data_IF_668486493649
#
_entry.id   IF_668486493649
#
_cell.length_a   1.000
_cell.length_b   1.000
_cell.length_c   1.000
_cell.angle_alpha   90.00
_cell.angle_beta   90.00
_cell.angle_gamma   90.00
#
_symmetry.space_group_name_H-M   'P 1'
#
loop_
_entity.id
_entity.type
_entity.pdbx_description
1 polymer ?
#
# COMPACT_ATOMS: atom_id res chain seq x y z
N UNK A 1 -14.27 5.85 8.12
CA UNK A 1 -13.55 6.27 8.64
C UNK A 1 -11.80 5.68 7.49
N UNK A 2 -10.54 6.39 7.33
CA UNK A 2 -9.52 6.04 6.38
C UNK A 2 -9.13 4.57 6.87
N UNK A 3 -8.93 3.75 5.69
CA UNK A 3 -8.55 2.66 6.16
C UNK A 3 -6.80 2.65 6.57
N UNK A 4 -6.52 3.47 6.25
CA UNK A 4 -4.79 3.71 6.48
C UNK A 4 -4.72 3.91 8.17
N UNK A 5 -5.78 5.52 8.13
CA UNK A 5 -5.92 5.83 10.04
C UNK A 5 -5.86 4.60 10.89
N UNK A 6 -6.92 3.70 10.48
CA UNK A 6 -7.34 2.70 11.09
C UNK A 6 -6.49 1.73 11.56
N UNK A 7 -5.55 1.42 10.17
CA UNK A 7 -4.12 0.71 10.45
C UNK A 7 -3.41 0.99 11.17
N UNK A 8 -2.80 2.61 10.98
CA UNK A 8 -1.76 3.03 11.66
C UNK A 8 -2.13 3.27 13.16
N UNK A 9 -3.33 3.41 13.38
CA UNK A 9 -4.00 3.82 14.92
C UNK A 9 -3.60 2.15 15.66
N UNK A 10 -3.72 0.60 14.43
CA UNK A 10 -3.50 -0.40 15.48
C UNK A 10 -1.69 -0.86 15.64
N UNK A 11 -1.47 -0.28 14.57
CA UNK A 11 0.04 -0.10 14.86
C UNK A 11 0.83 0.08 16.15
N UNK A 12 0.51 1.87 16.06
CA UNK A 12 0.78 2.39 17.00
C UNK A 12 0.43 1.92 18.42
N UNK A 13 -0.41 1.29 18.74
CA UNK A 13 -0.98 0.16 20.12
C UNK A 13 0.09 -0.44 19.91
N UNK A 14 0.22 -1.70 19.28
CA UNK A 14 1.17 -3.02 19.26
C UNK A 14 2.56 -2.17 19.68
N UNK A 15 3.22 -1.15 18.95
CA UNK A 15 4.53 -0.31 19.01
C UNK A 15 4.33 -0.05 20.38
N UNK A 16 3.38 0.40 21.16
CA UNK A 16 3.71 0.88 22.44
C UNK A 16 3.52 -0.49 22.95
N UNK A 17 2.97 -1.47 23.22
CA UNK A 17 3.06 -2.56 23.58
C UNK A 17 4.00 -3.14 24.51
N UNK A 18 5.51 -3.19 22.92
CA UNK A 18 6.10 -3.89 22.78
C UNK A 18 7.54 -2.90 22.94
N UNK A 19 7.01 -1.52 23.79
CA UNK A 19 8.51 -0.79 23.94
C UNK A 19 9.25 -0.19 22.80
N UNK A 20 8.46 -0.43 21.94
CA UNK A 20 9.37 -0.43 20.02
C UNK A 20 10.01 1.26 20.29
N UNK A 21 11.65 1.07 19.40
CA UNK A 21 12.16 2.47 19.87
C UNK A 21 11.55 3.15 18.35
N UNK A 22 11.63 4.49 18.81
CA UNK A 22 11.14 5.86 17.85
C UNK A 22 11.20 6.13 16.68
N UNK A 23 12.30 5.71 16.32
CA UNK A 23 12.90 5.39 14.75
C UNK A 23 12.74 4.37 14.45
N UNK A 24 12.28 3.15 14.71
CA UNK A 24 12.14 1.55 14.66
C UNK A 24 10.62 1.59 14.13
N UNK A 25 9.78 1.96 15.12
CA UNK A 25 8.65 2.08 14.62
C UNK A 25 8.16 3.37 13.41
N UNK A 26 8.89 4.48 13.70
CA UNK A 26 8.71 5.19 12.13
C UNK A 26 8.90 4.86 11.36
N UNK A 27 10.00 3.71 11.17
CA UNK A 27 10.76 3.21 9.82
C UNK A 27 9.63 2.30 9.33
N UNK A 28 9.27 1.50 10.51
CA UNK A 28 8.26 0.55 10.21
C UNK A 28 6.86 0.86 9.76
N UNK A 29 6.76 2.38 9.81
CA UNK A 29 5.20 2.71 9.28
C UNK A 29 5.55 3.06 8.07
N UNK A 30 6.21 3.36 7.38
CA UNK A 30 6.70 4.00 6.37
C UNK A 30 7.01 3.29 5.49
N UNK A 31 6.20 2.40 3.95
CA UNK A 31 6.64 1.94 2.85
C UNK A 31 7.74 2.00 2.51
N UNK A 32 8.86 0.72 2.04
CA UNK A 32 9.60 0.75 1.20
C UNK A 32 9.71 1.45 0.13
N UNK A 33 8.40 1.56 -0.20
CA UNK A 33 8.27 1.67 -1.97
C UNK A 33 7.15 1.56 -2.39
N UNK A 34 6.45 2.60 -3.43
CA UNK A 34 5.13 2.77 -3.61
C UNK A 34 5.41 3.47 -5.10
N UNK A 35 4.85 2.23 -6.04
CA UNK A 35 4.81 2.47 -7.26
C UNK A 35 3.18 2.70 -7.99
N UNK A 36 2.98 3.66 -8.51
CA UNK A 36 1.72 4.24 -9.54
C UNK A 36 2.43 4.03 -10.86
N UNK A 37 1.19 3.40 -11.53
CA UNK A 37 1.39 3.33 -13.07
C UNK A 37 0.21 3.42 -13.65
N UNK A 38 0.05 4.03 -14.83
CA UNK A 38 -0.56 3.82 -15.54
C UNK A 38 -1.37 2.29 -16.99
N UNK A 39 -2.11 1.98 -16.49
CA UNK A 39 -2.03 0.79 -17.57
C UNK A 39 -2.89 1.15 -18.84
N UNK A 40 -3.00 1.43 -19.90
CA UNK A 40 -3.79 1.95 -20.81
C UNK A 40 -4.12 0.11 -21.90
N UNK A 41 -5.19 0.43 -22.32
CA UNK A 41 -5.60 -1.35 -22.72
C UNK A 41 -6.61 -0.77 -24.49
N UNK A 42 -6.56 -1.44 -25.22
CA UNK A 42 -7.45 -1.35 -26.35
C UNK A 42 -8.78 -2.36 -25.97
N UNK A 43 -9.73 -1.87 -25.91
CA UNK A 43 -11.22 -2.36 -25.46
C UNK A 43 -11.46 -2.84 -27.14
N UNK A 44 -12.46 -3.89 -26.78
CA UNK A 44 -13.39 -4.90 -27.55
C UNK A 44 -13.69 -3.99 -28.93
N UNK A 45 -13.75 -2.65 -28.70
CA UNK A 45 -14.68 -1.25 -29.26
C UNK A 45 -13.48 -1.18 -30.21
N UNK A 46 -12.32 -1.41 -30.17
CA UNK A 46 -11.26 -0.37 -30.30
C UNK A 46 -11.12 0.90 -29.85
N UNK A 47 -11.48 1.36 -28.57
CA UNK A 47 -11.04 2.43 -27.55
C UNK A 47 -10.33 2.41 -27.21
N UNK A 48 -9.34 2.98 -26.55
CA UNK A 48 -8.68 2.94 -25.43
C UNK A 48 -9.52 3.14 -24.09
N UNK A 49 -8.84 2.62 -23.16
CA UNK A 49 -9.56 2.93 -21.58
C UNK A 49 -7.68 2.95 -21.17
N UNK A 50 -7.63 3.97 -20.08
CA UNK A 50 -6.54 4.25 -19.26
C UNK A 50 -7.32 3.90 -17.83
N UNK A 51 -6.37 3.10 -17.25
CA UNK A 51 -6.67 2.73 -15.36
C UNK A 51 -5.12 2.88 -15.06
N UNK A 52 -5.27 3.12 -13.45
CA UNK A 52 -4.38 3.51 -12.42
C UNK A 52 -4.04 2.36 -11.73
N UNK A 53 -2.85 1.70 -12.18
CA UNK A 53 -2.58 0.48 -11.20
C UNK A 53 -1.35 0.97 -10.30
N UNK A 54 -1.94 0.47 -9.25
CA UNK A 54 -0.36 0.68 -8.04
C UNK A 54 0.22 -0.57 -7.45
N UNK A 55 1.43 -0.64 -6.96
CA UNK A 55 1.84 -1.58 -5.68
C UNK A 55 2.62 -1.14 -4.80
N UNK A 56 2.17 -1.25 -3.57
CA UNK A 56 2.53 -0.56 -2.18
C UNK A 56 3.63 -2.03 -2.15
N UNK A 57 5.00 -1.70 -1.60
CA UNK A 57 6.31 -2.47 -1.59
C UNK A 57 6.07 -2.25 0.33
N UNK A 58 5.86 -2.75 1.62
CA UNK A 58 5.99 -1.85 2.50
C UNK A 58 7.41 -2.40 3.29
N UNK A 59 7.45 -3.66 3.44
CA UNK A 59 8.56 -3.86 4.48
C UNK A 59 8.94 -5.20 3.62
N UNK A 60 10.90 -5.16 3.64
CA UNK A 60 11.12 -6.32 2.94
C UNK A 60 12.13 -7.09 4.15
N UNK A 61 12.28 -6.27 5.26
CA UNK A 61 12.89 -6.96 6.30
C UNK A 61 13.27 -8.77 6.75
N UNK A 62 12.26 -9.30 6.47
CA UNK A 62 12.07 -10.60 6.35
C UNK A 62 12.23 -11.55 5.17
N UNK A 63 12.17 -11.10 3.79
CA UNK A 63 12.58 -11.64 2.99
C UNK A 63 11.57 -10.91 1.53
N UNK A 64 11.74 -11.63 0.81
CA UNK A 64 10.73 -11.57 -0.55
C UNK A 64 9.17 -10.83 0.07
N UNK A 65 8.73 -9.36 -0.74
CA UNK A 65 7.59 -9.20 0.01
C UNK A 65 6.24 -9.86 -0.82
N UNK A 66 5.11 -10.20 0.03
CA UNK A 66 4.00 -10.74 -0.59
C UNK A 66 3.07 -9.98 -0.28
N UNK A 67 1.69 -10.01 -1.07
CA UNK A 67 0.77 -9.35 -1.40
C UNK A 67 -0.41 -9.39 -2.36
N UNK A 68 -1.26 -9.72 -2.41
CA UNK A 68 -2.46 -9.73 -3.62
C UNK A 68 -2.63 -8.49 -4.66
N UNK A 69 -3.61 -8.90 -5.29
CA UNK A 69 -3.78 -7.91 -6.60
C UNK A 69 -5.42 -7.64 -6.43
N UNK A 70 -5.65 -6.84 -6.36
CA UNK A 70 -7.17 -5.86 -6.23
C UNK A 70 -7.38 -5.27 -7.35
N UNK A 71 -8.74 -5.60 -7.80
CA UNK A 71 -9.25 -4.84 -8.99
C UNK A 71 -11.17 -4.44 -8.31
N UNK A 72 -11.13 -3.23 -8.53
CA UNK A 72 -12.07 -2.95 -7.65
C UNK A 72 -12.40 -1.24 -7.35
N UNK A 73 -13.53 -0.76 -7.96
CA UNK A 73 -13.41 0.60 -8.35
C UNK A 73 -13.02 1.86 -7.59
N UNK A 74 -13.17 1.32 -6.08
CA UNK A 74 -12.27 2.21 -5.02
C UNK A 74 -11.02 2.30 -4.70
N UNK A 75 -10.54 1.34 -5.25
CA UNK A 75 -8.67 0.79 -5.24
C UNK A 75 -8.45 2.60 -5.41
N UNK A 76 -7.87 3.08 -4.69
CA UNK A 76 -6.99 4.25 -4.05
C UNK A 76 -5.45 4.23 -2.94
N UNK A 77 -4.77 4.95 -4.14
CA UNK A 77 -3.16 4.74 -3.07
C UNK A 77 -3.98 5.70 -1.73
N UNK A 78 -3.37 5.29 -0.87
CA UNK A 78 -3.90 6.15 0.67
C UNK A 78 -2.43 6.42 1.23
N UNK A 79 -1.92 7.36 1.00
CA UNK A 79 -0.69 8.02 1.62
C UNK A 79 -1.01 8.88 2.61
#
# INVERSE_FOLDING_TARGET
MNALAATSRNFRQAARLLGLDSKLEKSLLIPFREIKVECTIPKDDGTLASFIGFRVQHDNARGPMKGGIRYHPEVRIVV
#
